data_IF_238489602168
#
_entry.id   IF_238489602168
#
_cell.length_a   1.000
_cell.length_b   1.000
_cell.length_c   1.000
_cell.angle_alpha   90.00
_cell.angle_beta   90.00
_cell.angle_gamma   90.00
#
_symmetry.space_group_name_H-M   'P 1'
#
loop_
_entity.id
_entity.type
_entity.pdbx_description
1 polymer ?
2 non-polymer ?
3 non-polymer ?
4 water ?
#
# COMPACT_ATOMS: atom_id res chain seq x y z
N UNK A 14 12.43 18.32 11.29
CA UNK A 14 11.32 17.40 11.08
C UNK A 14 11.35 16.81 9.67
N UNK A 15 10.50 15.82 9.44
CA UNK A 15 10.41 15.16 8.14
C UNK A 15 10.14 16.17 7.04
N UNK A 16 10.83 16.01 5.92
CA UNK A 16 10.63 16.82 4.72
C UNK A 16 9.89 15.95 3.70
N UNK A 17 8.66 16.27 3.34
CA UNK A 17 7.92 15.46 2.37
C UNK A 17 8.63 15.42 1.04
N UNK A 18 8.83 14.23 0.47
CA UNK A 18 9.37 14.12 -0.89
C UNK A 18 8.47 14.82 -1.89
N UNK A 19 8.99 15.14 -3.08
CA UNK A 19 8.14 15.71 -4.12
C UNK A 19 7.02 14.74 -4.52
N UNK A 20 5.93 15.29 -5.03
CA UNK A 20 4.78 14.47 -5.40
C UNK A 20 5.04 13.72 -6.70
N UNK A 21 4.59 12.45 -6.73
CA UNK A 21 4.63 11.65 -7.95
C UNK A 21 3.56 12.12 -8.92
N UNK A 22 3.62 11.67 -10.19
CA UNK A 22 2.61 12.12 -11.17
C UNK A 22 1.22 11.56 -10.85
N UNK A 23 0.22 12.39 -11.09
CA UNK A 23 -1.18 11.99 -11.00
C UNK A 23 -1.79 12.16 -12.38
N UNK A 24 -2.41 11.10 -12.89
CA UNK A 24 -3.07 11.14 -14.18
C UNK A 24 -4.58 11.06 -13.99
N UNK A 25 -5.31 11.84 -14.78
CA UNK A 25 -6.77 11.87 -14.76
C UNK A 25 -7.24 11.51 -16.17
N UNK A 26 -7.19 10.23 -16.54
CA UNK A 26 -7.54 9.84 -17.91
C UNK A 26 -8.98 10.20 -18.27
N UNK A 27 -9.17 10.60 -19.52
CA UNK A 27 -10.51 10.74 -20.06
C UNK A 27 -11.15 9.37 -20.23
N UNK A 28 -12.44 9.36 -20.53
CA UNK A 28 -13.13 8.10 -20.78
C UNK A 28 -12.46 7.34 -21.93
N UNK A 29 -12.00 8.06 -22.96
CA UNK A 29 -11.32 7.42 -24.07
C UNK A 29 -10.01 6.77 -23.63
N UNK A 30 -9.21 7.50 -22.86
CA UNK A 30 -7.94 6.95 -22.39
C UNK A 30 -8.16 5.83 -21.37
N UNK A 31 -9.26 5.88 -20.62
CA UNK A 31 -9.56 4.89 -19.59
C UNK A 31 -10.01 3.54 -20.16
N UNK A 32 -10.09 3.41 -21.48
CA UNK A 32 -10.63 2.19 -22.09
C UNK A 32 -9.77 0.98 -21.78
N UNK A 33 -8.46 1.12 -21.83
CA UNK A 33 -7.54 -0.02 -21.76
C UNK A 33 -6.42 0.26 -20.78
N UNK A 34 -6.37 -0.42 -19.63
CA UNK A 34 -5.32 -0.15 -18.63
C UNK A 34 -3.90 -0.33 -19.16
N UNK A 35 -3.62 -1.45 -19.83
CA UNK A 35 -2.26 -1.69 -20.29
C UNK A 35 -1.85 -0.68 -21.35
N UNK A 36 -2.76 -0.30 -22.24
CA UNK A 36 -2.45 0.74 -23.21
C UNK A 36 -2.17 2.06 -22.51
N UNK A 37 -2.98 2.41 -21.52
CA UNK A 37 -2.76 3.67 -20.82
C UNK A 37 -1.45 3.66 -20.06
N UNK A 38 -1.17 2.57 -19.33
CA UNK A 38 0.07 2.46 -18.57
C UNK A 38 1.27 2.50 -19.51
N UNK A 39 1.16 1.88 -20.68
CA UNK A 39 2.22 1.97 -21.66
C UNK A 39 2.45 3.38 -22.17
N UNK A 40 1.39 4.17 -22.28
CA UNK A 40 1.52 5.54 -22.80
C UNK A 40 2.09 6.49 -21.77
N UNK A 41 1.72 6.32 -20.49
CA UNK A 41 2.27 7.20 -19.45
C UNK A 41 3.68 6.77 -19.03
N UNK A 42 4.13 5.61 -19.49
CA UNK A 42 5.41 5.06 -19.03
C UNK A 42 6.60 6.00 -19.15
N UNK A 43 6.78 6.79 -20.23
CA UNK A 43 7.96 7.67 -20.29
C UNK A 43 8.11 8.58 -19.07
N UNK A 44 7.01 9.06 -18.50
CA UNK A 44 7.09 9.86 -17.30
C UNK A 44 7.09 8.99 -16.04
N UNK A 45 6.12 8.09 -15.92
CA UNK A 45 5.92 7.38 -14.68
C UNK A 45 7.09 6.45 -14.35
N UNK A 46 7.76 5.89 -15.36
CA UNK A 46 8.89 5.03 -15.00
C UNK A 46 10.07 5.84 -14.45
N UNK A 47 10.09 7.16 -14.68
CA UNK A 47 11.11 8.02 -14.09
C UNK A 47 10.80 8.42 -12.65
N UNK A 48 9.60 8.11 -12.16
CA UNK A 48 9.26 8.38 -10.77
C UNK A 48 8.96 7.12 -9.99
N UNK A 49 9.00 5.95 -10.64
CA UNK A 49 8.73 4.68 -9.97
C UNK A 49 7.28 4.38 -9.71
N UNK A 50 6.55 5.31 -9.10
CA UNK A 50 5.13 5.13 -8.85
C UNK A 50 4.38 6.27 -9.52
N UNK A 51 3.09 6.05 -9.75
CA UNK A 51 2.20 7.12 -10.17
C UNK A 51 0.79 6.81 -9.68
N UNK A 52 -0.05 7.85 -9.68
CA UNK A 52 -1.43 7.74 -9.23
C UNK A 52 -2.35 7.96 -10.42
N UNK A 53 -3.43 7.20 -10.49
CA UNK A 53 -4.39 7.31 -11.57
C UNK A 53 -5.77 7.49 -10.97
N UNK A 54 -6.41 8.62 -11.29
CA UNK A 54 -7.78 8.90 -10.86
C UNK A 54 -8.75 8.52 -11.96
N UNK A 55 -9.64 7.55 -11.75
CA UNK A 55 -10.61 7.19 -12.79
C UNK A 55 -11.59 8.32 -13.04
N UNK A 56 -12.33 8.27 -14.15
CA UNK A 56 -13.36 9.29 -14.38
C UNK A 56 -14.34 9.35 -13.22
N UNK A 57 -14.96 10.53 -13.07
CA UNK A 57 -15.78 10.79 -11.88
C UNK A 57 -16.87 9.76 -11.69
N UNK A 58 -17.50 9.32 -12.78
CA UNK A 58 -18.63 8.40 -12.69
C UNK A 58 -18.23 6.94 -12.60
N UNK A 59 -16.93 6.62 -12.58
CA UNK A 59 -16.47 5.23 -12.43
C UNK A 59 -16.38 4.93 -10.95
N UNK A 60 -17.40 4.28 -10.41
CA UNK A 60 -17.51 4.00 -8.97
C UNK A 60 -17.92 2.55 -8.78
N UNK A 61 -16.96 1.64 -8.67
CA UNK A 61 -17.30 0.23 -8.43
C UNK A 61 -17.90 0.03 -7.04
N UNK A 62 -18.89 -0.85 -6.92
CA UNK A 62 -19.39 -1.18 -5.58
C UNK A 62 -18.35 -1.98 -4.82
N UNK A 63 -18.55 -2.07 -3.51
CA UNK A 63 -17.70 -2.91 -2.67
C UNK A 63 -18.34 -4.28 -2.57
N UNK A 64 -17.60 -5.33 -2.96
CA UNK A 64 -18.20 -6.64 -3.18
C UNK A 64 -17.68 -7.71 -2.23
N UNK A 65 -16.97 -7.35 -1.17
CA UNK A 65 -16.54 -8.35 -0.19
C UNK A 65 -17.72 -8.84 0.62
N UNK A 66 -17.59 -10.07 1.13
CA UNK A 66 -18.59 -10.66 2.03
C UNK A 66 -18.39 -10.06 3.42
N UNK A 67 -19.03 -8.92 3.66
CA UNK A 67 -18.79 -8.14 4.86
C UNK A 67 -19.29 -8.85 6.10
N UNK A 68 -20.40 -9.59 5.99
CA UNK A 68 -20.97 -10.24 7.17
C UNK A 68 -19.99 -11.24 7.78
N UNK A 69 -19.24 -11.97 6.95
CA UNK A 69 -18.35 -13.01 7.43
C UNK A 69 -16.88 -12.61 7.40
N UNK A 70 -16.56 -11.38 6.98
CA UNK A 70 -15.18 -10.93 6.93
C UNK A 70 -14.59 -10.89 8.34
N UNK A 71 -13.73 -11.87 8.65
CA UNK A 71 -13.08 -11.96 9.95
C UNK A 71 -11.60 -12.23 9.72
N UNK A 72 -10.75 -11.64 10.56
CA UNK A 72 -9.32 -11.76 10.35
C UNK A 72 -8.58 -11.41 11.62
N UNK A 73 -7.37 -11.97 11.76
CA UNK A 73 -6.46 -11.62 12.83
C UNK A 73 -5.30 -10.83 12.23
N UNK A 74 -5.24 -9.51 12.42
CA UNK A 74 -4.18 -8.72 11.82
C UNK A 74 -2.84 -8.96 12.51
N UNK A 75 -1.78 -8.53 11.84
CA UNK A 75 -0.44 -8.73 12.37
C UNK A 75 -0.01 -7.49 13.14
N UNK A 76 0.72 -7.72 14.23
CA UNK A 76 1.18 -6.64 15.09
C UNK A 76 2.40 -5.98 14.47
N UNK A 77 2.43 -4.66 14.45
CA UNK A 77 3.56 -3.90 13.93
C UNK A 77 4.09 -2.96 15.01
N UNK A 78 5.34 -3.18 15.42
CA UNK A 78 6.04 -2.28 16.34
C UNK A 78 6.88 -1.32 15.51
N UNK A 79 6.50 -0.04 15.52
CA UNK A 79 7.05 0.91 14.57
C UNK A 79 8.55 1.06 14.72
N UNK A 80 9.05 1.00 15.96
CA UNK A 80 10.46 1.27 16.24
C UNK A 80 11.26 0.00 16.47
N UNK A 81 10.81 -1.13 15.93
CA UNK A 81 11.46 -2.41 16.24
C UNK A 81 12.92 -2.42 15.79
N UNK A 82 13.22 -1.81 14.65
CA UNK A 82 14.61 -1.79 14.18
C UNK A 82 15.47 -0.90 15.06
N UNK A 83 14.98 0.32 15.35
CA UNK A 83 15.73 1.22 16.22
C UNK A 83 15.95 0.62 17.60
N UNK A 84 15.01 -0.20 18.06
CA UNK A 84 15.09 -0.78 19.40
C UNK A 84 16.16 -1.86 19.54
N UNK A 85 16.77 -2.30 18.44
CA UNK A 85 17.78 -3.37 18.53
C UNK A 85 19.00 -2.93 19.33
N UNK A 93 10.55 -10.52 28.78
CA UNK A 93 9.92 -11.58 28.00
C UNK A 93 9.59 -11.11 26.59
N UNK A 94 10.62 -10.86 25.79
CA UNK A 94 10.40 -10.44 24.42
C UNK A 94 9.83 -11.59 23.59
N UNK A 95 8.98 -11.25 22.63
CA UNK A 95 8.21 -12.21 21.87
C UNK A 95 6.75 -12.29 22.27
N UNK A 96 6.41 -11.84 23.47
CA UNK A 96 5.04 -11.82 23.98
C UNK A 96 4.59 -10.38 24.25
N UNK A 97 4.88 -9.49 23.31
CA UNK A 97 4.66 -8.06 23.55
C UNK A 97 3.17 -7.72 23.66
N UNK A 98 2.38 -8.19 22.69
CA UNK A 98 0.98 -7.80 22.58
C UNK A 98 0.08 -9.03 22.58
N UNK A 99 -1.21 -8.78 22.75
CA UNK A 99 -2.23 -9.81 22.77
C UNK A 99 -3.01 -9.77 21.46
N UNK A 100 -3.05 -10.89 20.74
CA UNK A 100 -3.68 -10.91 19.43
C UNK A 100 -5.20 -10.88 19.58
N UNK A 101 -5.86 -10.13 18.70
CA UNK A 101 -7.30 -10.05 18.65
C UNK A 101 -7.80 -10.37 17.26
N UNK A 102 -8.87 -11.14 17.17
CA UNK A 102 -9.58 -11.33 15.90
C UNK A 102 -10.62 -10.23 15.76
N UNK A 103 -10.78 -9.74 14.53
CA UNK A 103 -11.70 -8.65 14.26
C UNK A 103 -12.64 -9.01 13.12
N UNK A 104 -13.77 -8.32 13.09
CA UNK A 104 -14.54 -8.11 11.89
C UNK A 104 -14.10 -6.79 11.25
N UNK A 105 -14.54 -6.56 10.02
CA UNK A 105 -14.27 -5.26 9.38
C UNK A 105 -14.79 -4.12 10.25
N UNK A 106 -15.96 -4.31 10.86
CA UNK A 106 -16.55 -3.27 11.70
C UNK A 106 -15.75 -3.09 12.99
N UNK A 107 -15.44 -4.20 13.67
CA UNK A 107 -14.74 -4.07 14.95
C UNK A 107 -13.31 -3.57 14.76
N UNK A 108 -12.69 -3.91 13.62
CA UNK A 108 -11.37 -3.35 13.33
C UNK A 108 -11.46 -1.85 13.09
N UNK A 109 -12.50 -1.41 12.37
CA UNK A 109 -12.64 0.01 12.12
C UNK A 109 -12.93 0.79 13.40
N UNK A 110 -13.73 0.21 14.29
CA UNK A 110 -13.96 0.83 15.59
C UNK A 110 -12.64 0.99 16.34
N UNK A 111 -11.83 -0.08 16.38
CA UNK A 111 -10.53 -0.01 17.02
C UNK A 111 -9.64 1.01 16.35
N UNK A 112 -9.64 1.05 15.01
CA UNK A 112 -8.71 1.91 14.28
C UNK A 112 -9.06 3.38 14.49
N UNK A 113 -10.35 3.73 14.41
CA UNK A 113 -10.75 5.11 14.61
C UNK A 113 -10.50 5.55 16.05
N UNK A 114 -10.80 4.69 17.02
CA UNK A 114 -10.53 5.02 18.42
C UNK A 114 -9.05 5.25 18.66
N UNK A 115 -8.19 4.41 18.06
CA UNK A 115 -6.75 4.60 18.22
C UNK A 115 -6.31 5.97 17.70
N UNK A 116 -6.72 6.30 16.48
CA UNK A 116 -6.25 7.54 15.85
C UNK A 116 -6.80 8.76 16.58
N UNK A 117 -8.12 8.77 16.86
CA UNK A 117 -8.70 9.92 17.53
C UNK A 117 -8.13 10.10 18.93
N UNK A 118 -7.83 9.00 19.63
CA UNK A 118 -7.18 9.12 20.93
C UNK A 118 -5.76 9.63 20.78
N UNK A 119 -5.02 9.12 19.79
CA UNK A 119 -3.62 9.50 19.63
C UNK A 119 -3.47 10.99 19.35
N UNK A 120 -4.26 11.50 18.40
CA UNK A 120 -4.15 12.90 17.99
C UNK A 120 -5.10 13.83 18.74
N UNK A 121 -6.00 13.30 19.57
CA UNK A 121 -6.92 14.12 20.36
C UNK A 121 -7.80 15.00 19.45
N UNK A 122 -8.23 14.45 18.33
CA UNK A 122 -9.12 15.16 17.42
C UNK A 122 -9.85 14.12 16.56
N UNK A 123 -10.95 14.50 15.91
CA UNK A 123 -11.64 13.55 15.04
C UNK A 123 -10.73 13.07 13.91
N UNK A 124 -10.91 11.81 13.51
CA UNK A 124 -9.94 11.18 12.62
C UNK A 124 -9.80 11.95 11.32
N UNK A 125 -10.90 12.43 10.75
CA UNK A 125 -10.83 13.11 9.46
C UNK A 125 -10.26 14.51 9.56
N UNK A 126 -10.04 15.03 10.76
CA UNK A 126 -9.47 16.36 10.94
C UNK A 126 -7.95 16.33 11.08
N UNK A 127 -7.35 15.15 11.19
CA UNK A 127 -5.89 15.07 11.37
C UNK A 127 -5.23 15.31 10.02
N UNK A 128 -4.36 16.32 9.90
CA UNK A 128 -3.72 16.59 8.61
C UNK A 128 -2.83 15.43 8.17
N UNK A 129 -2.90 15.11 6.88
CA UNK A 129 -2.06 14.02 6.36
C UNK A 129 -0.59 14.31 6.61
N UNK A 130 -0.18 15.58 6.56
CA UNK A 130 1.22 15.93 6.82
C UNK A 130 1.62 15.63 8.26
N UNK A 131 0.68 15.74 9.20
CA UNK A 131 1.00 15.48 10.60
C UNK A 131 1.16 13.98 10.85
N UNK A 132 0.25 13.16 10.33
CA UNK A 132 0.41 11.72 10.48
C UNK A 132 1.73 11.26 9.87
N UNK A 133 2.06 11.81 8.69
CA UNK A 133 3.33 11.49 8.05
C UNK A 133 4.52 11.87 8.94
N UNK A 134 4.53 13.11 9.45
CA UNK A 134 5.62 13.55 10.31
C UNK A 134 5.72 12.68 11.56
N UNK A 135 4.57 12.36 12.16
CA UNK A 135 4.57 11.59 13.39
C UNK A 135 4.96 10.14 13.15
N UNK A 136 4.55 9.57 12.01
CA UNK A 136 4.93 8.21 11.67
C UNK A 136 6.45 8.05 11.67
N UNK A 137 7.16 8.93 10.96
CA UNK A 137 8.60 8.76 10.85
C UNK A 137 9.32 9.11 12.15
N UNK A 138 8.76 10.03 12.94
CA UNK A 138 9.31 10.26 14.28
C UNK A 138 9.19 9.01 15.13
N UNK A 139 8.02 8.35 15.10
CA UNK A 139 7.84 7.15 15.91
C UNK A 139 8.75 6.02 15.47
N UNK A 140 9.00 5.91 14.16
CA UNK A 140 9.83 4.82 13.65
C UNK A 140 11.23 4.88 14.25
N UNK A 141 11.75 6.09 14.47
CA UNK A 141 13.09 6.26 15.00
C UNK A 141 13.11 6.61 16.48
N UNK A 142 11.95 6.62 17.14
CA UNK A 142 11.89 7.00 18.54
C UNK A 142 12.26 5.81 19.42
N UNK A 143 13.16 6.05 20.38
CA UNK A 143 13.50 5.05 21.40
C UNK A 143 12.76 5.29 22.71
N UNK A 144 12.16 6.46 22.91
CA UNK A 144 11.50 6.80 24.15
C UNK A 144 10.00 6.56 24.12
N UNK A 145 9.44 6.15 22.98
CA UNK A 145 8.01 5.94 22.82
C UNK A 145 7.80 4.74 21.92
N UNK A 146 7.14 3.70 22.44
CA UNK A 146 6.90 2.45 21.71
C UNK A 146 5.44 2.41 21.28
N UNK A 147 5.17 2.72 20.01
CA UNK A 147 3.84 2.66 19.45
C UNK A 147 3.69 1.35 18.69
N UNK A 148 2.57 0.66 18.93
CA UNK A 148 2.28 -0.63 18.32
C UNK A 148 0.91 -0.55 17.66
N UNK A 149 0.83 -0.97 16.40
CA UNK A 149 -0.43 -1.00 15.68
C UNK A 149 -0.63 -2.38 15.05
N UNK A 150 -1.76 -2.54 14.36
CA UNK A 150 -2.16 -3.80 13.76
C UNK A 150 -2.55 -3.57 12.31
N UNK A 151 -2.25 -4.53 11.46
CA UNK A 151 -2.44 -4.39 10.03
C UNK A 151 -3.07 -5.67 9.49
N UNK A 152 -4.26 -5.56 8.90
CA UNK A 152 -4.83 -6.72 8.23
C UNK A 152 -4.23 -6.88 6.85
N UNK A 153 -2.96 -7.31 6.78
CA UNK A 153 -2.21 -7.32 5.52
C UNK A 153 -2.21 -8.70 4.88
N UNK A 154 -2.22 -8.71 3.55
CA UNK A 154 -2.09 -9.94 2.76
C UNK A 154 -3.21 -10.92 3.04
N UNK A 155 -4.43 -10.42 3.07
CA UNK A 155 -5.60 -11.27 3.09
C UNK A 155 -5.92 -11.65 1.66
N UNK A 156 -5.99 -12.95 1.38
CA UNK A 156 -6.28 -13.37 0.02
C UNK A 156 -7.71 -13.01 -0.36
N UNK A 157 -7.90 -12.59 -1.61
CA UNK A 157 -9.24 -12.36 -2.10
C UNK A 157 -10.03 -13.65 -2.26
N UNK A 158 -9.38 -14.81 -2.14
CA UNK A 158 -10.12 -16.06 -2.13
C UNK A 158 -10.89 -16.25 -0.84
N UNK A 159 -10.40 -15.70 0.28
CA UNK A 159 -11.02 -15.91 1.57
C UNK A 159 -12.47 -15.41 1.58
N UNK A 160 -12.65 -14.11 1.38
CA UNK A 160 -13.98 -13.51 1.49
C UNK A 160 -14.39 -12.81 0.19
N UNK A 161 -13.72 -13.12 -0.90
CA UNK A 161 -14.00 -12.47 -2.16
C UNK A 161 -13.16 -11.22 -2.36
N UNK A 162 -13.13 -10.78 -3.61
CA UNK A 162 -12.49 -9.52 -3.96
C UNK A 162 -13.38 -8.35 -3.59
N UNK A 163 -12.76 -7.18 -3.41
CA UNK A 163 -13.52 -5.96 -3.26
C UNK A 163 -14.24 -5.55 -4.53
N UNK A 164 -13.75 -5.99 -5.69
CA UNK A 164 -14.44 -5.78 -6.96
C UNK A 164 -15.47 -6.88 -7.18
N UNK A 165 -16.61 -6.57 -7.81
CA UNK A 165 -17.52 -7.63 -8.23
C UNK A 165 -16.86 -8.54 -9.25
N UNK A 166 -17.09 -9.84 -9.09
CA UNK A 166 -16.51 -10.86 -9.96
C UNK A 166 -17.64 -11.79 -10.39
N UNK A 167 -17.70 -12.05 -11.70
CA UNK A 167 -18.73 -12.93 -12.26
C UNK A 167 -18.28 -14.39 -12.15
N UNK A 168 -18.22 -14.87 -10.91
CA UNK A 168 -17.90 -16.26 -10.63
C UNK A 168 -19.07 -17.04 -10.01
N UNK A 169 -20.21 -16.38 -9.79
CA UNK A 169 -21.38 -17.04 -9.25
C UNK A 169 -21.45 -17.12 -7.74
N UNK A 170 -20.43 -16.64 -7.02
CA UNK A 170 -20.43 -16.73 -5.57
C UNK A 170 -21.24 -15.64 -4.91
N UNK A 171 -21.45 -14.52 -5.59
CA UNK A 171 -22.16 -13.38 -5.03
C UNK A 171 -22.96 -12.71 -6.14
N UNK A 172 -24.14 -12.20 -5.78
CA UNK A 172 -25.03 -11.60 -6.75
C UNK A 172 -24.41 -10.35 -7.36
N UNK A 173 -24.59 -10.18 -8.66
CA UNK A 173 -24.13 -9.01 -9.41
C UNK A 173 -25.36 -8.29 -9.93
N UNK A 174 -25.53 -7.03 -9.53
CA UNK A 174 -26.60 -6.23 -10.07
C UNK A 174 -26.28 -5.82 -11.51
N UNK A 175 -27.29 -5.46 -12.30
CA UNK A 175 -27.01 -5.04 -13.68
C UNK A 175 -26.07 -3.84 -13.77
N UNK A 176 -26.28 -2.81 -12.94
CA UNK A 176 -25.42 -1.64 -12.97
C UNK A 176 -24.01 -1.92 -12.46
N UNK A 177 -23.77 -3.09 -11.87
CA UNK A 177 -22.45 -3.47 -11.40
C UNK A 177 -21.71 -4.37 -12.38
N UNK A 178 -22.38 -4.87 -13.42
CA UNK A 178 -21.74 -5.82 -14.32
C UNK A 178 -20.57 -5.18 -15.05
N UNK A 179 -20.69 -3.91 -15.42
CA UNK A 179 -19.59 -3.24 -16.12
C UNK A 179 -18.32 -3.27 -15.29
N UNK A 180 -18.45 -3.16 -13.97
CA UNK A 180 -17.26 -3.23 -13.11
C UNK A 180 -16.70 -4.64 -13.02
N UNK A 181 -17.57 -5.64 -13.09
CA UNK A 181 -17.09 -7.03 -13.07
C UNK A 181 -16.32 -7.36 -14.35
N UNK A 182 -16.61 -6.67 -15.44
CA UNK A 182 -15.96 -6.91 -16.72
C UNK A 182 -14.87 -5.89 -17.04
N UNK A 183 -14.74 -4.84 -16.24
CA UNK A 183 -13.79 -3.77 -16.52
C UNK A 183 -12.36 -4.28 -16.50
N UNK A 184 -11.54 -3.77 -17.43
CA UNK A 184 -10.12 -4.05 -17.40
C UNK A 184 -9.39 -3.48 -16.21
N UNK A 185 -10.00 -2.51 -15.52
CA UNK A 185 -9.41 -1.93 -14.31
C UNK A 185 -9.81 -2.69 -13.05
N UNK A 186 -10.78 -3.59 -13.13
CA UNK A 186 -10.99 -4.59 -12.08
C UNK A 186 -9.72 -5.40 -11.94
N UNK A 187 -9.12 -5.38 -10.74
CA UNK A 187 -7.82 -6.03 -10.56
C UNK A 187 -7.88 -7.52 -10.84
N UNK A 188 -9.05 -8.14 -10.76
CA UNK A 188 -9.17 -9.56 -11.11
C UNK A 188 -9.03 -9.80 -12.61
N UNK A 189 -9.11 -8.75 -13.42
CA UNK A 189 -9.03 -8.88 -14.88
C UNK A 189 -7.70 -8.37 -15.44
N UNK A 190 -6.73 -8.09 -14.58
CA UNK A 190 -5.39 -7.74 -15.05
C UNK A 190 -4.64 -9.01 -15.46
N UNK A 191 -3.83 -8.96 -16.51
CA UNK A 191 -3.06 -10.15 -16.90
C UNK A 191 -1.97 -10.43 -15.86
N UNK A 192 -1.79 -11.72 -15.56
CA UNK A 192 -0.87 -12.14 -14.51
C UNK A 192 0.06 -13.26 -14.94
N UNK A 193 -0.10 -13.79 -16.15
CA UNK A 193 0.71 -14.92 -16.61
C UNK A 193 1.92 -14.38 -17.37
N UNK A 194 3.11 -14.59 -16.81
CA UNK A 194 4.34 -14.20 -17.49
C UNK A 194 4.70 -15.21 -18.58
N UNK A 195 5.20 -14.71 -19.70
CA UNK A 195 5.68 -15.59 -20.76
C UNK A 195 6.92 -16.34 -20.30
N UNK A 196 6.98 -17.63 -20.64
CA UNK A 196 8.11 -18.47 -20.28
C UNK A 196 8.04 -19.76 -21.08
N UNK A 197 9.19 -20.41 -21.22
CA UNK A 197 9.20 -21.73 -21.84
C UNK A 197 8.58 -22.77 -20.92
N UNK A 198 8.80 -22.65 -19.61
CA UNK A 198 8.22 -23.55 -18.62
C UNK A 198 6.69 -23.57 -18.69
N UNK A 209 -2.65 -16.73 -9.61
CA UNK A 209 -2.36 -15.42 -9.02
C UNK A 209 -3.63 -14.58 -8.91
N UNK A 210 -3.95 -14.16 -7.68
CA UNK A 210 -5.17 -13.41 -7.41
C UNK A 210 -4.81 -12.17 -6.60
N UNK A 211 -5.69 -11.18 -6.55
CA UNK A 211 -5.41 -9.98 -5.76
C UNK A 211 -5.41 -10.27 -4.27
N UNK A 212 -4.67 -9.43 -3.54
CA UNK A 212 -4.56 -9.50 -2.09
C UNK A 212 -5.18 -8.25 -1.47
N UNK A 213 -5.65 -8.39 -0.22
CA UNK A 213 -6.38 -7.33 0.46
C UNK A 213 -5.61 -6.81 1.66
N UNK A 214 -5.81 -5.52 1.98
CA UNK A 214 -5.08 -4.86 3.05
C UNK A 214 -6.07 -3.96 3.79
N UNK A 215 -6.37 -4.31 5.03
CA UNK A 215 -7.24 -3.52 5.90
C UNK A 215 -6.33 -2.72 6.82
N UNK A 216 -6.26 -1.41 6.60
CA UNK A 216 -5.29 -0.58 7.27
C UNK A 216 -5.87 0.20 8.42
N UNK A 217 -4.97 0.64 9.31
CA UNK A 217 -5.26 1.61 10.35
C UNK A 217 -4.13 2.61 10.38
N UNK A 218 -4.33 3.70 11.11
CA UNK A 218 -3.29 4.72 11.25
C UNK A 218 -1.98 4.09 11.71
N UNK A 219 -0.91 4.37 10.96
CA UNK A 219 0.48 4.00 11.17
C UNK A 219 0.78 2.58 10.70
N UNK A 220 -0.20 1.78 10.30
CA UNK A 220 0.12 0.48 9.73
C UNK A 220 0.86 0.70 8.41
N UNK A 221 1.81 -0.18 8.10
CA UNK A 221 2.81 0.21 7.12
C UNK A 221 3.34 -1.00 6.34
N UNK A 222 4.03 -0.68 5.24
CA UNK A 222 4.79 -1.66 4.46
C UNK A 222 6.16 -1.07 4.17
N UNK A 223 7.21 -1.86 4.36
CA UNK A 223 8.55 -1.32 4.21
C UNK A 223 9.00 -1.43 2.76
N UNK A 224 10.22 -0.96 2.49
CA UNK A 224 10.72 -0.84 1.13
C UNK A 224 10.89 -2.22 0.49
N UNK A 225 10.34 -2.39 -0.71
CA UNK A 225 10.49 -3.66 -1.43
C UNK A 225 10.24 -3.45 -2.92
N UNK A 226 10.65 -4.45 -3.70
CA UNK A 226 10.23 -4.60 -5.08
C UNK A 226 9.46 -5.91 -5.19
N UNK A 227 8.80 -6.11 -6.32
CA UNK A 227 7.98 -7.30 -6.50
C UNK A 227 8.80 -8.46 -7.02
N UNK A 228 8.32 -9.67 -6.74
CA UNK A 228 8.92 -10.85 -7.34
C UNK A 228 8.93 -10.69 -8.86
N UNK A 229 10.04 -11.14 -9.47
CA UNK A 229 10.23 -11.05 -10.92
C UNK A 229 10.26 -9.61 -11.42
N UNK A 230 10.50 -8.65 -10.52
CA UNK A 230 10.48 -7.23 -10.86
C UNK A 230 9.15 -6.80 -11.48
N UNK A 231 8.06 -7.39 -11.02
CA UNK A 231 6.77 -7.18 -11.66
C UNK A 231 6.22 -5.78 -11.39
N UNK A 232 5.42 -5.28 -12.35
CA UNK A 232 4.48 -4.20 -12.05
C UNK A 232 3.54 -4.63 -10.94
N UNK A 233 3.00 -3.65 -10.22
CA UNK A 233 1.84 -3.90 -9.38
C UNK A 233 0.84 -2.78 -9.58
N UNK A 234 -0.43 -3.10 -9.37
CA UNK A 234 -1.49 -2.09 -9.39
C UNK A 234 -2.26 -2.20 -8.09
N UNK A 235 -2.67 -1.05 -7.54
CA UNK A 235 -3.19 -0.97 -6.19
C UNK A 235 -4.42 -0.06 -6.21
N UNK A 236 -5.53 -0.53 -5.65
CA UNK A 236 -6.78 0.24 -5.63
C UNK A 236 -7.26 0.41 -4.19
N UNK A 237 -7.56 1.64 -3.80
CA UNK A 237 -8.09 1.91 -2.47
C UNK A 237 -9.61 1.94 -2.57
N UNK A 238 -10.25 0.89 -2.06
CA UNK A 238 -11.71 0.78 -2.18
C UNK A 238 -12.42 1.86 -1.38
N UNK A 239 -11.97 2.10 -0.15
CA UNK A 239 -12.63 3.08 0.71
C UNK A 239 -11.72 3.37 1.90
N UNK A 240 -12.07 4.43 2.63
CA UNK A 240 -11.36 4.79 3.84
C UNK A 240 -10.42 5.97 3.67
N UNK A 241 -9.62 6.18 4.71
CA UNK A 241 -8.66 7.27 4.73
C UNK A 241 -7.47 6.93 3.83
N UNK A 242 -6.68 7.93 3.43
CA UNK A 242 -5.67 7.69 2.38
C UNK A 242 -4.57 6.74 2.80
N UNK A 243 -3.89 6.23 1.78
CA UNK A 243 -2.67 5.44 1.93
C UNK A 243 -1.52 6.30 1.40
N UNK A 244 -0.52 6.55 2.23
CA UNK A 244 0.62 7.38 1.84
C UNK A 244 1.73 6.49 1.30
N UNK A 245 2.23 6.84 0.12
CA UNK A 245 3.20 6.05 -0.63
C UNK A 245 4.53 6.79 -0.76
N UNK A 246 5.62 6.03 -0.85
CA UNK A 246 6.89 6.53 -1.33
C UNK A 246 7.39 5.59 -2.41
N UNK A 247 7.98 6.16 -3.45
CA UNK A 247 8.43 5.36 -4.57
C UNK A 247 9.78 5.85 -5.05
N UNK A 248 10.58 4.92 -5.58
CA UNK A 248 11.89 5.21 -6.12
C UNK A 248 11.95 4.67 -7.55
N UNK A 249 12.39 5.45 -8.53
CA UNK A 249 12.46 4.93 -9.91
C UNK A 249 13.46 3.80 -10.01
N UNK A 250 13.24 2.91 -10.98
CA UNK A 250 14.08 1.73 -11.11
C UNK A 250 15.51 2.08 -11.48
N UNK A 251 15.75 3.22 -12.15
CA UNK A 251 17.13 3.57 -12.46
C UNK A 251 17.94 3.81 -11.20
N UNK A 252 17.28 4.04 -10.06
CA UNK A 252 17.98 4.23 -8.80
C UNK A 252 17.89 3.01 -7.88
N UNK A 253 17.49 1.85 -8.41
CA UNK A 253 17.33 0.68 -7.54
C UNK A 253 18.63 0.29 -6.87
N UNK A 254 19.73 0.23 -7.63
CA UNK A 254 21.01 -0.15 -7.05
C UNK A 254 21.49 0.87 -6.03
N UNK A 255 21.20 2.17 -6.26
CA UNK A 255 21.57 3.18 -5.29
C UNK A 255 20.87 2.96 -3.97
N UNK A 256 19.55 2.70 -4.01
CA UNK A 256 18.80 2.43 -2.78
C UNK A 256 19.37 1.22 -2.07
N UNK A 257 19.63 0.14 -2.80
CA UNK A 257 20.16 -1.07 -2.18
C UNK A 257 21.52 -0.79 -1.55
N UNK A 258 22.33 0.06 -2.18
CA UNK A 258 23.61 0.45 -1.60
C UNK A 258 23.43 1.18 -0.28
N UNK A 259 22.52 2.17 -0.25
CA UNK A 259 22.28 2.90 0.99
C UNK A 259 21.75 1.96 2.07
N UNK A 260 20.92 0.99 1.68
CA UNK A 260 20.45 -0.02 2.62
C UNK A 260 21.63 -0.77 3.24
N UNK A 261 22.50 -1.33 2.40
CA UNK A 261 23.63 -2.10 2.91
C UNK A 261 24.53 -1.25 3.81
N UNK A 262 24.62 0.05 3.54
CA UNK A 262 25.45 0.91 4.37
C UNK A 262 24.81 1.13 5.75
N UNK A 263 23.51 1.40 5.78
CA UNK A 263 22.85 1.89 6.99
C UNK A 263 21.93 0.90 7.68
N UNK A 264 21.50 -0.17 7.00
CA UNK A 264 20.67 -1.17 7.66
C UNK A 264 21.46 -1.87 8.75
N UNK A 265 20.79 -2.44 9.75
CA UNK A 265 21.48 -3.15 10.83
C UNK A 265 22.46 -4.18 10.29
N UNK A 266 23.63 -4.26 10.94
CA UNK A 266 24.66 -5.19 10.51
C UNK A 266 24.18 -6.64 10.57
N UNK A 267 23.32 -6.96 11.54
CA UNK A 267 22.84 -8.32 11.69
C UNK A 267 22.01 -8.78 10.50
N UNK A 268 21.34 -7.86 9.83
CA UNK A 268 20.51 -8.20 8.68
C UNK A 268 21.20 -7.88 7.36
N UNK A 269 22.47 -7.46 7.39
CA UNK A 269 23.14 -7.01 6.18
C UNK A 269 23.30 -8.14 5.17
N UNK A 270 23.80 -9.29 5.64
CA UNK A 270 24.06 -10.43 4.78
C UNK A 270 22.79 -11.20 4.39
N UNK A 271 21.62 -10.72 4.77
CA UNK A 271 20.43 -11.50 4.49
C UNK A 271 20.04 -11.40 3.01
N UNK A 272 19.57 -12.49 2.41
CA UNK A 272 19.04 -12.41 1.05
C UNK A 272 17.94 -11.36 0.94
N UNK A 273 17.78 -10.81 -0.27
CA UNK A 273 16.85 -9.71 -0.49
C UNK A 273 15.43 -10.08 -0.05
N UNK A 274 14.99 -11.31 -0.34
CA UNK A 274 13.62 -11.71 -0.02
C UNK A 274 13.35 -11.61 1.48
N UNK A 275 14.36 -11.92 2.30
CA UNK A 275 14.22 -11.84 3.75
C UNK A 275 14.51 -10.43 4.27
N UNK A 276 15.55 -9.79 3.75
CA UNK A 276 15.86 -8.42 4.19
C UNK A 276 14.67 -7.50 3.98
N UNK A 277 13.92 -7.69 2.89
CA UNK A 277 12.75 -6.88 2.58
C UNK A 277 11.66 -6.96 3.62
N UNK A 278 11.72 -7.92 4.55
CA UNK A 278 10.75 -7.97 5.62
C UNK A 278 10.99 -6.88 6.65
N UNK A 279 12.19 -6.30 6.70
CA UNK A 279 12.56 -5.32 7.71
C UNK A 279 13.36 -4.17 7.11
N UNK A 280 13.13 -3.84 5.85
CA UNK A 280 13.82 -2.73 5.21
C UNK A 280 13.04 -1.43 5.38
N UNK A 281 12.87 -1.01 6.64
CA UNK A 281 12.22 0.27 6.90
C UNK A 281 13.29 1.35 6.94
N UNK A 282 13.07 2.41 6.18
CA UNK A 282 14.05 3.50 6.10
C UNK A 282 13.33 4.81 5.81
N UNK A 283 13.65 5.83 6.59
CA UNK A 283 13.11 7.16 6.39
C UNK A 283 13.43 7.64 4.97
N UNK A 284 12.42 8.09 4.20
CA UNK A 284 12.71 8.60 2.85
C UNK A 284 13.74 9.71 2.83
N UNK A 285 13.80 10.56 3.86
CA UNK A 285 14.78 11.65 3.86
C UNK A 285 16.20 11.11 3.92
N UNK A 286 16.41 9.96 4.55
CA UNK A 286 17.74 9.35 4.58
C UNK A 286 18.18 8.98 3.17
N UNK A 287 17.28 8.35 2.41
CA UNK A 287 17.57 8.03 1.02
C UNK A 287 17.85 9.29 0.22
N UNK A 288 17.00 10.31 0.40
CA UNK A 288 17.17 11.57 -0.31
C UNK A 288 18.50 12.23 0.02
N UNK A 289 18.91 12.20 1.29
CA UNK A 289 20.20 12.75 1.68
C UNK A 289 21.36 12.02 1.00
N UNK A 290 21.15 10.77 0.59
CA UNK A 290 22.18 9.98 -0.08
C UNK A 290 22.04 10.03 -1.60
N UNK A 291 21.28 10.97 -2.14
CA UNK A 291 21.13 11.14 -3.57
C UNK A 291 20.07 10.28 -4.22
N UNK A 292 19.30 9.52 -3.45
CA UNK A 292 18.28 8.64 -4.03
C UNK A 292 17.01 9.44 -4.30
N UNK A 293 16.50 9.45 -5.54
CA UNK A 293 15.24 10.14 -5.81
C UNK A 293 14.07 9.40 -5.18
N UNK A 294 13.22 10.14 -4.48
CA UNK A 294 12.03 9.59 -3.83
C UNK A 294 10.85 10.47 -4.17
N UNK A 295 9.72 9.85 -4.53
CA UNK A 295 8.47 10.55 -4.76
C UNK A 295 7.40 10.03 -3.81
N UNK A 296 6.43 10.86 -3.48
CA UNK A 296 5.37 10.52 -2.55
C UNK A 296 4.02 10.73 -3.19
N UNK A 297 2.99 10.13 -2.58
CA UNK A 297 1.61 10.51 -2.89
C UNK A 297 0.72 10.06 -1.75
N UNK A 298 -0.42 10.74 -1.61
CA UNK A 298 -1.53 10.28 -0.79
C UNK A 298 -2.55 9.66 -1.74
N UNK A 299 -2.65 8.34 -1.73
CA UNK A 299 -3.67 7.66 -2.53
C UNK A 299 -4.99 7.71 -1.77
N UNK A 300 -5.99 8.35 -2.36
CA UNK A 300 -7.29 8.51 -1.72
C UNK A 300 -8.26 7.45 -2.25
N UNK A 301 -9.40 7.33 -1.55
CA UNK A 301 -10.40 6.34 -1.91
C UNK A 301 -10.81 6.49 -3.37
N UNK A 302 -10.89 5.36 -4.07
CA UNK A 302 -11.24 5.35 -5.48
C UNK A 302 -10.10 5.61 -6.44
N UNK A 303 -8.87 5.71 -5.95
CA UNK A 303 -7.72 5.99 -6.80
C UNK A 303 -6.79 4.78 -6.88
N UNK A 304 -6.14 4.64 -8.03
CA UNK A 304 -5.16 3.60 -8.29
C UNK A 304 -3.73 4.12 -8.09
N UNK A 305 -2.85 3.22 -7.67
CA UNK A 305 -1.41 3.47 -7.69
C UNK A 305 -0.78 2.33 -8.48
N UNK A 306 0.06 2.69 -9.45
CA UNK A 306 0.83 1.71 -10.23
C UNK A 306 2.29 1.84 -9.86
N UNK A 307 2.94 0.71 -9.59
CA UNK A 307 4.38 0.65 -9.37
C UNK A 307 5.01 -0.01 -10.59
N UNK A 308 6.08 0.59 -11.10
CA UNK A 308 6.71 0.11 -12.32
C UNK A 308 7.76 -0.93 -11.99
N UNK A 309 8.25 -1.67 -12.99
CA UNK A 309 9.17 -2.77 -12.69
C UNK A 309 10.41 -2.29 -11.94
N UNK A 310 10.72 -2.98 -10.84
CA UNK A 310 11.89 -2.72 -10.01
C UNK A 310 11.85 -1.34 -9.39
N UNK A 311 10.65 -0.81 -9.17
CA UNK A 311 10.48 0.46 -8.47
C UNK A 311 10.26 0.16 -6.99
N UNK A 312 11.28 0.43 -6.18
CA UNK A 312 11.12 0.23 -4.73
C UNK A 312 10.03 1.14 -4.21
N UNK A 313 9.21 0.61 -3.29
CA UNK A 313 8.16 1.43 -2.71
C UNK A 313 7.91 1.00 -1.27
N UNK A 314 7.33 1.93 -0.52
CA UNK A 314 6.99 1.73 0.88
C UNK A 314 5.91 2.73 1.23
N UNK A 315 5.29 2.54 2.40
CA UNK A 315 4.21 3.46 2.74
C UNK A 315 3.56 3.14 4.06
N UNK A 316 2.50 3.91 4.35
CA UNK A 316 1.74 3.71 5.59
C UNK A 316 0.33 4.24 5.36
N UNK A 317 -0.59 3.79 6.20
CA UNK A 317 -1.99 4.19 6.11
C UNK A 317 -2.30 5.34 7.07
N UNK A 318 -3.06 6.32 6.56
CA UNK A 318 -3.46 7.46 7.37
C UNK A 318 -4.51 7.09 8.41
N UNK A 319 -5.28 6.03 8.15
CA UNK A 319 -6.34 5.62 9.04
C UNK A 319 -7.05 4.40 8.49
N UNK A 320 -8.24 4.13 9.03
CA UNK A 320 -9.04 2.98 8.59
C UNK A 320 -9.29 3.01 7.09
N UNK A 321 -8.85 1.97 6.37
CA UNK A 321 -9.08 1.91 4.93
C UNK A 321 -9.03 0.46 4.46
N UNK A 322 -9.26 0.27 3.16
CA UNK A 322 -9.35 -1.04 2.54
C UNK A 322 -8.76 -0.96 1.15
N UNK A 323 -7.68 -1.72 0.92
CA UNK A 323 -6.94 -1.70 -0.33
C UNK A 323 -6.88 -3.10 -0.93
N UNK A 324 -6.73 -3.14 -2.26
CA UNK A 324 -6.60 -4.37 -3.02
C UNK A 324 -5.47 -4.20 -4.01
N UNK A 325 -4.63 -5.22 -4.16
CA UNK A 325 -3.43 -5.10 -4.98
C UNK A 325 -3.14 -6.41 -5.70
N UNK A 326 -2.52 -6.31 -6.87
CA UNK A 326 -2.11 -7.49 -7.61
C UNK A 326 -0.90 -7.14 -8.47
N UNK A 327 0.00 -8.11 -8.64
CA UNK A 327 1.08 -7.97 -9.60
C UNK A 327 0.56 -8.35 -10.97
N UNK A 328 0.94 -7.57 -11.98
CA UNK A 328 0.51 -7.86 -13.35
C UNK A 328 1.70 -7.77 -14.29
N UNK A 329 1.52 -8.31 -15.49
CA UNK A 329 2.57 -8.32 -16.50
C UNK A 329 2.01 -7.81 -17.81
N UNK A 330 2.91 -7.29 -18.64
CA UNK A 330 2.52 -6.58 -19.86
C UNK A 330 2.98 -7.32 -21.11
#
# INVERSE_FOLDING_TARGET
HNMAGVGPGGYAAEFVPPPECPVFEPSWEEFTDPLSFIGRIRPLAEKTGICKIRPPKDWQPPFACEVKSFRFTPRVQRLNELEAMTRVRPREAFGFEQAVREYTLQSFGEMADNFKSDYFNMPVHMVPTELVEKEFWRLVSSIEEDVIVEYGADISSKDFGSGFPVKDGRRKILPEEEEYALSGWNLNNMPVLEQSVLAHINVDISGMKVPWLYVGMCFSSFCWHIEDHWSYSINYLHWGEPKTWYGVPSHAAEQLEEVMRELAPELFESQPDLLHQLVTIMNPNVLMEHGVPVYRTNQCAGEFVVTFPRAYHSGFNQGYNFAEAVNFCT
#
